data_IF_089235078296
#
_entry.id   IF_089235078296
#
_cell.length_a   1.000
_cell.length_b   1.000
_cell.length_c   1.000
_cell.angle_alpha   90.00
_cell.angle_beta   90.00
_cell.angle_gamma   90.00
#
_symmetry.space_group_name_H-M   'P 1'
#
loop_
_entity.id
_entity.type
_entity.pdbx_description
1 polymer ?
#
# COMPACT_ATOMS: atom_id res chain seq x y z
N UNK A 1 3.20 7.00 7.56
CA UNK A 1 3.26 5.69 7.98
C UNK A 1 2.74 6.00 9.26
N UNK A 2 1.11 5.11 9.06
CA UNK A 2 0.46 4.36 10.27
C UNK A 2 1.19 3.28 11.00
N UNK A 3 0.91 2.88 11.98
CA UNK A 3 1.40 1.44 13.03
C UNK A 3 0.60 0.38 12.32
N UNK A 4 -0.03 0.29 11.17
CA UNK A 4 -0.64 -1.01 10.40
C UNK A 4 0.12 -0.82 9.42
N UNK A 5 0.59 0.54 8.55
CA UNK A 5 1.68 0.12 7.50
C UNK A 5 2.95 -0.20 8.08
N UNK A 6 3.57 0.14 8.90
CA UNK A 6 4.68 -0.64 9.74
C UNK A 6 5.41 -1.95 9.44
N UNK A 7 3.97 -2.59 10.54
CA UNK A 7 3.52 -4.17 10.29
C UNK A 7 4.01 -5.01 8.97
N UNK A 8 2.53 -3.90 8.08
CA UNK A 8 2.63 -5.02 7.08
C UNK A 8 4.06 -4.86 5.87
N UNK A 9 4.98 -4.00 6.24
CA UNK A 9 6.06 -3.66 5.32
C UNK A 9 7.48 -4.41 5.84
N UNK A 10 7.00 -4.87 7.50
CA UNK A 10 7.67 -5.83 8.17
C UNK A 10 7.42 -7.64 7.69
N UNK A 11 6.40 -7.44 7.94
CA UNK A 11 5.54 -9.16 8.00
C UNK A 11 5.79 -9.00 5.75
N UNK A 12 5.34 -8.60 5.13
CA UNK A 12 5.45 -8.92 3.55
C UNK A 12 7.01 -8.56 3.06
N UNK A 13 7.90 -8.23 3.90
CA UNK A 13 8.94 -7.57 3.41
C UNK A 13 8.94 -6.91 1.88
N UNK A 14 7.93 -5.86 2.50
CA UNK A 14 7.88 -4.76 1.21
C UNK A 14 9.31 -3.39 1.78
N UNK A 15 10.09 -3.08 0.20
CA UNK A 15 11.08 -2.55 -0.02
C UNK A 15 10.36 -0.69 0.47
N UNK A 16 11.10 -0.15 0.52
CA UNK A 16 10.96 1.62 1.23
C UNK A 16 9.92 1.87 0.17
N UNK A 17 10.37 1.88 -0.99
CA UNK A 17 9.62 2.36 -2.12
C UNK A 17 8.25 1.07 -2.62
N UNK A 18 7.74 0.29 -1.93
CA UNK A 18 6.77 -0.68 -2.32
C UNK A 18 5.69 0.43 -0.66
N UNK A 19 6.56 0.19 0.06
CA UNK A 19 5.61 1.27 1.26
C UNK A 19 5.27 2.24 1.19
N UNK A 20 5.76 3.31 0.46
CA UNK A 20 5.23 4.40 0.09
C UNK A 20 3.99 4.13 -0.49
N UNK A 21 4.00 3.65 -2.03
CA UNK A 21 3.02 3.61 -2.96
C UNK A 21 1.64 2.78 -2.20
N UNK A 22 2.57 2.23 -1.26
CA UNK A 22 0.96 1.47 -0.77
C UNK A 22 0.42 2.27 0.44
N UNK A 23 0.88 3.43 1.24
CA UNK A 23 0.99 4.46 1.97
C UNK A 23 -0.33 5.23 1.33
N UNK A 24 -0.30 5.79 -0.36
CA UNK A 24 -0.87 6.32 -0.58
C UNK A 24 -2.05 5.73 -1.19
N UNK A 25 -1.59 4.57 -1.93
CA UNK A 25 -3.18 3.40 -2.63
C UNK A 25 -3.85 3.18 -1.21
N UNK A 26 -3.86 3.05 0.23
CA UNK A 26 -4.53 2.81 1.20
C UNK A 26 -5.34 3.97 1.56
N UNK A 27 -4.61 5.62 1.14
CA UNK A 27 -5.21 6.71 1.47
C UNK A 27 -5.77 7.54 0.18
N UNK A 28 -5.92 6.72 -0.42
CA UNK A 28 -7.86 6.52 -1.91
C UNK A 28 -6.79 7.28 -2.75
N UNK A 29 -5.50 7.75 -2.66
CA UNK A 29 -4.70 8.58 -3.85
C UNK A 29 -5.33 7.30 -5.41
N UNK A 30 -5.31 8.38 -6.74
CA UNK A 30 -5.17 7.85 -7.61
C UNK A 30 -3.79 7.40 -8.39
N UNK A 31 -3.31 6.77 -9.30
CA UNK A 31 -2.01 6.19 -9.59
C UNK A 31 -1.62 7.56 -10.29
N UNK A 32 -2.13 8.76 -10.63
CA UNK A 32 -1.63 10.00 -11.38
C UNK A 32 -0.92 10.51 -10.28
N UNK A 33 -1.63 11.02 -9.00
CA UNK A 33 -1.63 11.48 -7.88
C UNK A 33 -0.46 10.94 -7.07
N UNK A 34 -0.43 9.97 -7.04
CA UNK A 34 0.79 9.03 -6.61
C UNK A 34 2.23 9.52 -7.51
N UNK A 35 2.02 8.85 -8.85
CA UNK A 35 2.96 9.42 -9.90
C UNK A 35 3.90 11.09 -9.06
N UNK A 36 2.64 11.76 -9.25
CA UNK A 36 3.61 13.33 -8.93
C UNK A 36 4.16 13.26 -7.26
N UNK A 37 3.30 12.90 -6.67
CA UNK A 37 3.89 13.40 -5.30
C UNK A 37 5.36 12.69 -5.18
N UNK A 38 5.31 11.48 -5.71
CA UNK A 38 6.62 10.39 -5.82
C UNK A 38 7.75 10.58 -6.73
N UNK A 39 6.92 12.20 -7.76
CA UNK A 39 8.20 12.24 -8.70
C UNK A 39 8.26 10.71 -9.41
N UNK A 40 7.69 10.06 -9.77
CA UNK A 40 7.66 9.14 -10.84
C UNK A 40 6.97 8.74 -12.06
N UNK A 41 7.08 7.89 -12.92
CA UNK A 41 6.17 7.37 -13.88
C UNK A 41 5.00 6.76 -13.31
N UNK A 42 3.32 7.26 -14.24
CA UNK A 42 2.39 6.39 -13.58
C UNK A 42 2.58 4.61 -13.90
N UNK A 43 3.56 4.29 -14.44
CA UNK A 43 4.07 3.26 -15.22
C UNK A 43 4.70 2.64 -13.81
N UNK A 44 5.77 2.82 -13.01
CA UNK A 44 6.43 2.80 -11.77
C UNK A 44 5.58 2.81 -10.76
N UNK A 45 4.42 3.21 -10.69
CA UNK A 45 3.13 3.28 -9.59
C UNK A 45 2.56 1.69 -9.78
N UNK A 46 2.21 1.50 -11.10
CA UNK A 46 1.39 0.58 -11.55
C UNK A 46 2.56 -0.58 -11.36
N UNK A 47 3.63 -0.84 -11.26
CA UNK A 47 4.63 -1.84 -11.62
C UNK A 47 4.88 -1.90 -10.06
N UNK A 48 4.96 -1.07 -9.34
CA UNK A 48 4.88 -1.36 -7.38
C UNK A 48 3.43 -1.44 -7.19
N UNK A 49 2.40 -1.33 -7.41
CA UNK A 49 1.65 -1.83 -7.33
C UNK A 49 1.06 -2.77 -7.07
N UNK A 50 1.62 -3.69 -8.51
CA UNK A 50 1.79 -5.26 -8.89
C UNK A 50 2.64 -5.74 -8.07
N UNK A 51 3.87 -5.32 -7.41
CA UNK A 51 4.79 -6.34 -6.69
C UNK A 51 4.00 -6.09 -5.34
N UNK A 52 3.65 -5.00 -4.94
CA UNK A 52 3.09 -4.88 -3.91
C UNK A 52 2.31 -5.93 -3.61
N UNK A 53 1.14 -6.25 -4.58
CA UNK A 53 -0.18 -7.29 -4.62
C UNK A 53 0.70 -8.78 -4.95
N UNK A 54 1.58 -9.06 -5.31
CA UNK A 54 2.12 -10.19 -5.73
C UNK A 54 2.94 -10.22 -4.50
N UNK A 55 3.53 -9.74 -3.42
CA UNK A 55 3.71 -10.45 -2.35
C UNK A 55 2.95 -10.09 -1.28
N UNK A 56 1.64 -9.54 -1.30
CA UNK A 56 0.61 -9.46 0.23
C UNK A 56 -0.25 -11.24 -0.60
N UNK A 57 -0.21 -11.33 -1.62
CA UNK A 57 -1.29 -12.72 -2.31
C UNK A 57 -2.39 -11.81 -2.56
N UNK A 58 -2.91 -10.60 -2.77
CA UNK A 58 -3.87 -9.92 -2.96
C UNK A 58 -4.37 -9.42 -3.99
N UNK A 59 -5.66 -9.38 -4.71
CA UNK A 59 -5.65 -8.95 -6.29
C UNK A 59 -6.53 -8.03 -6.68
N UNK A 60 -7.10 -7.04 -5.56
CA UNK A 60 -7.45 -5.80 -6.18
C UNK A 60 -6.99 -4.66 -4.39
N UNK A 61 -7.78 -3.21 -4.82
CA UNK A 61 -7.60 -2.54 -3.53
C UNK A 61 -8.26 -2.43 -2.69
N UNK A 62 -9.08 -3.18 -2.94
CA UNK A 62 -10.03 -2.94 -1.98
C UNK A 62 -9.21 -4.17 -0.25
N UNK A 63 -8.99 -5.79 -1.22
CA UNK A 63 -7.94 -6.45 -0.38
C UNK A 63 -6.99 -5.64 0.16
N UNK A 64 -6.58 -4.71 -0.03
CA UNK A 64 -5.15 -3.99 0.66
C UNK A 64 -5.48 -3.51 1.90
N UNK A 65 -6.77 -2.46 1.56
CA UNK A 65 -7.82 -1.93 2.51
C UNK A 65 -8.00 -2.91 4.07
N UNK A 66 -8.61 -3.91 3.73
CA UNK A 66 -9.18 -4.54 4.10
C UNK A 66 -8.12 -5.66 5.07
N UNK A 67 -6.74 -5.95 4.56
CA UNK A 67 -5.58 -6.29 5.21
C UNK A 67 -5.12 -5.12 6.15
N UNK A 68 -5.46 -3.91 5.48
CA UNK A 68 -4.12 -2.87 6.76
C UNK A 68 -5.68 -2.84 8.10
N UNK A 69 -6.89 -2.76 7.97
CA UNK A 69 -7.48 -2.50 8.57
C UNK A 69 -7.35 -3.66 9.60
N UNK A 70 -7.52 -4.92 9.14
CA UNK A 70 -7.08 -6.58 10.21
C UNK A 70 -5.76 -6.09 10.71
N UNK A 71 -4.57 -5.02 10.64
CA UNK A 71 -4.00 -5.01 11.27
C UNK A 71 -4.33 -4.51 12.53
N UNK A 72 -4.93 -4.21 12.39
CA UNK A 72 -5.41 -3.24 13.52
C UNK A 72 -6.52 -3.53 14.19
N UNK A 73 -6.72 -4.52 15.75
CA UNK A 73 -7.90 -4.72 15.86
C UNK A 73 -8.30 -3.72 17.40
N UNK A 74 -8.51 -2.55 16.95
CA UNK A 74 -8.74 -1.93 17.95
C UNK A 74 -10.59 -1.59 17.71
N UNK A 75 -11.30 -2.09 18.32
CA UNK A 75 -12.74 -1.76 18.43
C UNK A 75 -13.28 -0.99 18.92
N UNK A 76 -13.82 0.10 17.78
CA UNK A 76 -14.65 1.11 18.60
C UNK A 76 -14.21 2.53 18.04
N UNK A 77 -15.05 2.89 17.46
CA UNK A 77 -15.94 4.22 17.15
C UNK A 77 -16.95 4.11 16.12
#
# INVERSE_FOLDING_TARGET
MSKQAARICQEFRLSAREAEVMEHIVRGKTVVRIAEELVISENTVRMHSKRIYAKLDIHKKQDLIDLVDSFDPEPGS
#
